data_IF_621881734757
#
_entry.id   IF_621881734757
#
_cell.length_a   1.000
_cell.length_b   1.000
_cell.length_c   1.000
_cell.angle_alpha   90.00
_cell.angle_beta   90.00
_cell.angle_gamma   90.00
#
_symmetry.space_group_name_H-M   'P 1'
#
loop_
_entity.id
_entity.type
_entity.pdbx_description
1 polymer ?
#
# COMPACT_ATOMS: atom_id res chain seq x y z
N UNK A 1 -49.56 -12.10 11.61
CA UNK A 1 -50.13 -11.72 12.27
C UNK A 1 -48.79 -12.07 12.96
N UNK A 2 -47.74 -11.02 13.39
CA UNK A 2 -46.88 -10.76 14.41
C UNK A 2 -46.39 -9.98 14.26
N UNK A 3 -46.41 -8.44 15.04
CA UNK A 3 -46.02 -7.24 14.60
C UNK A 3 -45.25 -7.29 16.24
N UNK A 4 -44.18 -6.97 15.63
CA UNK A 4 -42.77 -6.81 16.63
C UNK A 4 -43.23 -5.07 17.07
N UNK A 5 -43.30 -4.43 18.17
CA UNK A 5 -43.35 -3.24 18.29
C UNK A 5 -42.03 -2.80 18.79
N UNK A 6 -41.24 -2.19 17.78
CA UNK A 6 -39.81 -1.46 18.61
C UNK A 6 -40.33 -0.20 18.88
N UNK A 7 -40.05 0.19 19.98
CA UNK A 7 -40.16 1.79 20.55
C UNK A 7 -39.29 2.84 19.90
N UNK A 8 -40.28 3.66 18.87
CA UNK A 8 -39.69 4.46 18.77
C UNK A 8 -39.60 5.94 19.94
N UNK A 9 -38.06 5.37 20.60
CA UNK A 9 -37.93 6.76 21.24
C UNK A 9 -37.82 7.89 20.60
N UNK A 10 -38.81 9.23 21.80
CA UNK A 10 -39.04 10.08 21.61
C UNK A 10 -37.61 11.38 21.00
N UNK A 11 -37.59 11.76 19.69
CA UNK A 11 -36.39 12.51 19.65
C UNK A 11 -36.58 13.61 20.36
N UNK A 12 -36.78 13.70 21.70
CA UNK A 12 -36.34 14.77 23.05
C UNK A 12 -35.46 15.72 22.58
N UNK A 13 -35.08 16.86 22.58
CA UNK A 13 -34.24 17.69 22.29
C UNK A 13 -33.06 18.30 23.66
N UNK A 14 -32.08 17.28 23.14
CA UNK A 14 -31.46 16.74 24.16
C UNK A 14 -29.63 18.05 23.98
N UNK A 15 -29.26 19.21 24.37
CA UNK A 15 -28.77 19.77 23.69
C UNK A 15 -27.40 19.40 24.17
N UNK A 16 -26.24 18.94 23.18
CA UNK A 16 -25.66 18.51 23.08
C UNK A 16 -24.21 19.04 23.70
N UNK A 17 -23.41 19.73 24.59
CA UNK A 17 -22.66 20.52 24.83
C UNK A 17 -21.22 20.15 24.96
N UNK A 18 -20.76 20.09 23.65
CA UNK A 18 -19.38 20.21 23.21
C UNK A 18 -18.54 21.55 23.82
N UNK A 19 -17.50 20.93 25.02
CA UNK A 19 -16.66 21.34 25.32
C UNK A 19 -15.33 21.38 24.66
N UNK A 20 -15.03 22.26 24.02
CA UNK A 20 -13.85 22.30 23.29
C UNK A 20 -12.53 22.60 23.90
N UNK A 21 -11.78 21.19 24.53
CA UNK A 21 -10.40 21.24 25.36
C UNK A 21 -9.52 21.29 24.37
N UNK A 22 -8.69 21.94 23.70
CA UNK A 22 -7.28 21.42 23.37
C UNK A 22 -7.27 20.80 21.35
N UNK A 23 -7.06 21.80 21.02
CA UNK A 23 -6.78 21.54 19.47
C UNK A 23 -5.72 21.03 18.82
N UNK A 24 -4.92 20.82 20.17
CA UNK A 24 -3.16 20.69 19.27
C UNK A 24 -3.08 19.23 19.43
N UNK A 25 -3.86 17.95 19.74
CA UNK A 25 -4.01 16.52 20.09
C UNK A 25 -4.99 16.04 19.37
N UNK A 26 -5.56 16.86 18.24
CA UNK A 26 -6.74 16.36 17.31
C UNK A 26 -8.01 15.38 18.02
N UNK A 27 -7.38 15.48 19.08
CA UNK A 27 -8.71 14.42 20.32
C UNK A 27 -9.60 15.16 20.92
N UNK A 28 -10.99 14.65 21.03
CA UNK A 28 -12.38 15.68 21.33
C UNK A 28 -12.67 14.47 22.47
N UNK A 29 -12.84 15.01 23.73
CA UNK A 29 -13.74 14.35 24.70
C UNK A 29 -15.23 14.89 24.70
N UNK A 30 -16.41 13.91 24.58
CA UNK A 30 -17.14 14.11 24.31
C UNK A 30 -17.88 14.00 25.94
N UNK A 31 -18.80 14.12 26.63
CA UNK A 31 -19.28 13.74 27.65
C UNK A 31 -20.69 13.92 27.43
N UNK A 32 -21.02 12.37 26.88
CA UNK A 32 -22.44 11.68 26.50
C UNK A 32 -23.16 11.28 28.14
N UNK A 33 -24.36 11.44 28.56
CA UNK A 33 -25.24 10.77 29.73
C UNK A 33 -25.19 9.96 29.58
N UNK A 34 -24.30 8.99 30.63
CA UNK A 34 -24.47 7.48 30.88
C UNK A 34 -23.09 6.57 30.07
N UNK A 35 -22.01 7.34 28.98
CA UNK A 35 -21.05 7.40 28.83
C UNK A 35 -20.13 8.33 29.34
N UNK A 36 -19.15 7.74 30.17
CA UNK A 36 -18.19 8.50 31.00
C UNK A 36 -16.94 7.81 30.45
N UNK A 37 -15.53 8.65 29.83
CA UNK A 37 -14.32 8.10 29.52
C UNK A 37 -13.93 8.20 27.96
N UNK A 38 -15.14 7.96 27.17
CA UNK A 38 -14.92 7.79 25.65
C UNK A 38 -14.40 8.97 24.90
N UNK A 39 -12.99 8.98 24.66
CA UNK A 39 -12.10 10.24 23.52
C UNK A 39 -13.27 9.54 22.12
N UNK A 40 -13.46 10.22 21.06
CA UNK A 40 -14.09 9.47 19.76
C UNK A 40 -12.68 10.42 18.71
N UNK A 41 -12.50 9.50 17.45
CA UNK A 41 -11.55 10.30 16.74
C UNK A 41 -12.95 10.13 15.68
N UNK A 42 -12.99 12.00 14.58
CA UNK A 42 -13.40 11.79 14.56
C UNK A 42 -13.57 11.75 12.67
N UNK A 43 -13.94 10.31 12.30
CA UNK A 43 -13.83 10.13 10.90
C UNK A 43 -15.15 11.12 10.20
N UNK A 44 -14.19 11.56 9.49
CA UNK A 44 -15.06 13.09 8.15
C UNK A 44 -16.12 12.41 7.22
N UNK A 45 -16.95 11.16 7.62
CA UNK A 45 -17.87 10.99 6.48
C UNK A 45 -19.31 11.13 6.87
N UNK A 46 -19.61 12.11 5.42
CA UNK A 46 -21.14 12.71 5.34
C UNK A 46 -22.27 11.70 5.42
N UNK A 47 -23.50 11.47 5.77
CA UNK A 47 -24.92 10.59 5.32
C UNK A 47 -25.96 11.66 4.43
N UNK A 48 -25.36 13.02 4.69
CA UNK A 48 -26.37 13.38 3.63
C UNK A 48 -26.15 14.53 3.24
N UNK A 49 -24.97 15.16 3.18
CA UNK A 49 -24.78 15.96 1.95
C UNK A 49 -23.40 15.06 1.48
N UNK A 50 -23.53 14.86 -0.04
CA UNK A 50 -22.13 14.13 -0.43
C UNK A 50 -21.01 14.60 -0.52
N UNK A 51 -20.56 15.44 -0.44
CA UNK A 51 -19.28 16.20 0.18
C UNK A 51 -18.55 15.70 1.24
N UNK A 52 -17.51 15.46 1.48
CA UNK A 52 -16.88 15.00 2.53
C UNK A 52 -16.16 16.39 2.95
N UNK A 53 -15.43 16.15 4.56
CA UNK A 53 -14.52 17.13 5.28
C UNK A 53 -13.51 16.67 4.33
N UNK A 54 -12.59 17.72 4.71
CA UNK A 54 -11.19 17.67 4.82
C UNK A 54 -10.49 18.53 5.25
N UNK A 55 -9.37 17.61 6.07
CA UNK A 55 -8.63 18.00 7.16
C UNK A 55 -7.67 18.88 6.83
N UNK A 56 -7.80 19.80 7.68
CA UNK A 56 -6.81 21.44 7.36
C UNK A 56 -7.56 22.48 6.70
N UNK A 57 -9.12 22.23 6.47
CA UNK A 57 -9.77 23.44 6.42
C UNK A 57 -10.38 24.38 7.12
N UNK A 58 -9.77 24.74 8.17
CA UNK A 58 -10.37 25.54 9.04
C UNK A 58 -11.80 26.15 8.81
N UNK A 59 -13.08 26.22 8.80
CA UNK A 59 -14.19 26.48 8.44
C UNK A 59 -15.39 25.54 8.83
N UNK A 60 -16.34 26.19 9.63
CA UNK A 60 -17.68 25.29 10.08
C UNK A 60 -18.55 24.87 8.57
N UNK A 61 -18.26 26.11 7.73
CA UNK A 61 -18.39 25.87 6.31
C UNK A 61 -18.05 24.98 5.30
N UNK A 62 -19.15 25.40 3.82
CA UNK A 62 -18.36 24.58 2.54
C UNK A 62 -17.49 25.07 1.79
N UNK A 63 -16.46 25.06 1.31
CA UNK A 63 -15.57 25.73 0.57
C UNK A 63 -15.30 25.26 -0.66
N UNK A 64 -15.07 25.97 -1.78
CA UNK A 64 -14.48 25.08 -3.15
C UNK A 64 -12.95 25.84 -3.24
N UNK A 65 -12.71 24.18 -3.42
CA UNK A 65 -10.97 23.83 -3.48
C UNK A 65 -10.58 23.38 -4.62
N UNK A 66 -9.24 23.96 -5.09
CA UNK A 66 -8.42 23.27 -6.17
C UNK A 66 -8.04 21.93 -5.78
N UNK A 67 -8.68 20.30 -5.61
CA UNK A 67 -8.45 19.50 -6.13
C UNK A 67 -7.37 18.60 -6.44
N UNK A 68 -6.61 17.81 -6.55
CA UNK A 68 -5.68 16.75 -7.61
C UNK A 68 -6.84 15.76 -7.41
N UNK A 69 -6.54 15.52 -8.65
CA UNK A 69 -7.96 14.08 -9.56
C UNK A 69 -6.59 12.85 -10.10
N UNK A 70 -6.17 13.24 -11.15
CA UNK A 70 -5.04 12.68 -12.05
C UNK A 70 -3.36 13.45 -12.00
N UNK A 71 -2.32 12.98 -12.22
CA UNK A 71 -1.36 13.45 -12.53
C UNK A 71 -1.58 14.68 -13.76
N UNK A 72 -1.42 15.85 -13.06
CA UNK A 72 -1.60 17.16 -13.55
C UNK A 72 -3.15 17.82 -13.64
N UNK A 73 -3.93 17.13 -13.44
CA UNK A 73 -5.63 17.13 -13.20
C UNK A 73 -6.20 18.00 -11.95
N UNK A 74 -6.17 19.27 -12.35
CA UNK A 74 -6.97 20.16 -11.35
C UNK A 74 -8.41 20.14 -11.37
N UNK A 75 -9.32 19.60 -10.33
CA UNK A 75 -10.79 20.17 -10.29
C UNK A 75 -10.99 20.94 -9.56
N UNK A 76 -11.87 22.13 -9.51
CA UNK A 76 -12.67 22.98 -8.39
C UNK A 76 -13.50 22.12 -7.73
N UNK A 77 -13.66 21.77 -6.53
CA UNK A 77 -15.12 20.81 -5.48
C UNK A 77 -15.47 21.34 -4.43
N UNK A 78 -16.80 21.36 -4.20
CA UNK A 78 -16.79 21.86 -2.91
C UNK A 78 -16.76 20.98 -1.87
N UNK A 79 -16.32 21.44 -0.63
CA UNK A 79 -15.19 20.44 0.16
C UNK A 79 -15.74 20.79 1.67
N UNK A 80 -16.47 20.59 2.49
CA UNK A 80 -16.81 20.49 3.80
C UNK A 80 -15.28 21.06 4.62
N UNK A 81 -15.56 21.78 5.31
CA UNK A 81 -14.29 22.49 6.60
C UNK A 81 -14.37 20.87 7.92
N UNK A 82 -12.82 21.18 8.63
CA UNK A 82 -12.96 20.23 9.33
C UNK A 82 -13.27 20.53 10.88
N UNK A 83 -13.89 21.49 10.63
CA UNK A 83 -14.67 22.30 12.28
C UNK A 83 -16.13 21.76 12.26
N UNK A 84 -16.52 20.94 13.38
CA UNK A 84 -17.78 20.42 13.25
C UNK A 84 -19.28 21.18 13.62
N UNK A 85 -19.71 21.40 13.01
CA UNK A 85 -21.09 22.16 13.12
C UNK A 85 -22.34 21.64 13.14
N UNK A 86 -23.39 21.93 13.82
CA UNK A 86 -24.71 21.43 14.18
C UNK A 86 -25.81 20.62 12.95
N UNK A 87 -25.06 21.14 11.99
CA UNK A 87 -25.64 20.59 10.69
C UNK A 87 -25.09 19.53 10.48
N UNK A 88 -24.08 18.86 10.99
CA UNK A 88 -23.70 17.65 10.90
C UNK A 88 -24.24 16.26 11.32
N UNK A 89 -24.64 15.27 10.34
CA UNK A 89 -24.52 14.20 10.24
C UNK A 89 -23.50 13.06 10.05
N UNK A 90 -22.18 13.02 11.30
CA UNK A 90 -21.47 12.03 11.54
C UNK A 90 -21.61 10.55 12.13
N UNK A 91 -20.33 9.93 11.19
CA UNK A 91 -19.87 8.60 12.02
C UNK A 91 -18.81 8.77 12.46
N UNK A 92 -18.64 8.21 14.07
CA UNK A 92 -17.42 8.26 15.37
C UNK A 92 -16.65 6.86 14.80
N UNK A 93 -15.25 6.85 14.66
CA UNK A 93 -14.68 5.82 14.70
C UNK A 93 -14.33 5.63 16.55
N UNK A 94 -14.64 4.02 16.22
CA UNK A 94 -14.46 3.52 17.94
C UNK A 94 -12.99 3.79 18.35
N UNK A 95 -13.50 3.93 19.78
CA UNK A 95 -12.08 3.90 20.66
C UNK A 95 -12.66 2.76 21.73
N UNK A 96 -11.01 2.78 21.99
CA UNK A 96 -11.53 1.37 23.49
C UNK A 96 -12.27 1.69 24.80
N UNK A 97 -12.71 1.09 25.58
CA UNK A 97 -13.34 1.16 26.67
C UNK A 97 -13.11 0.45 27.45
N UNK A 98 -13.83 0.66 28.52
CA UNK A 98 -13.68 -0.35 29.62
C UNK A 98 -14.86 -1.11 29.86
N UNK A 99 -15.76 -0.50 29.32
CA UNK A 99 -17.68 -1.45 28.91
C UNK A 99 -17.44 -1.33 27.38
N UNK A 100 -18.68 -3.07 27.74
CA UNK A 100 -18.84 -3.06 26.01
C UNK A 100 -20.32 -2.99 26.25
N UNK A 101 -20.09 -2.31 25.00
CA UNK A 101 -21.02 -1.92 23.72
C UNK A 101 -21.68 -2.77 22.98
N UNK A 102 -23.22 -2.67 23.05
CA UNK A 102 -23.42 -4.27 22.46
C UNK A 102 -23.84 -3.81 20.64
N UNK A 103 -23.03 -4.66 20.27
CA UNK A 103 -22.98 -4.28 18.78
C UNK A 103 -21.77 -3.50 18.03
N UNK A 104 -21.12 -3.67 19.05
CA UNK A 104 -19.55 -3.13 18.37
C UNK A 104 -18.30 -3.61 19.03
N UNK A 105 -18.78 -4.11 20.48
CA UNK A 105 -17.36 -5.22 21.01
C UNK A 105 -17.87 -6.55 21.15
N UNK A 106 -19.41 -6.69 21.16
CA UNK A 106 -19.31 -8.26 21.35
C UNK A 106 -19.74 -8.68 19.86
N UNK A 107 -19.07 -8.18 18.65
CA UNK A 107 -19.04 -9.17 17.34
C UNK A 107 -17.37 -8.85 17.18
N UNK A 108 -16.51 -10.11 17.24
CA UNK A 108 -15.60 -10.60 16.28
C UNK A 108 -15.39 -10.98 15.00
N UNK A 109 -14.74 -9.56 14.30
CA UNK A 109 -14.40 -9.38 12.73
C UNK A 109 -13.03 -10.39 11.88
N UNK A 110 -13.04 -11.72 12.43
CA UNK A 110 -12.02 -12.03 11.72
C UNK A 110 -11.01 -11.09 10.45
N UNK A 111 -9.70 -10.82 10.33
CA UNK A 111 -9.09 -10.67 9.42
C UNK A 111 -8.97 -11.83 7.90
N UNK A 112 -9.80 -10.98 7.06
CA UNK A 112 -10.28 -11.73 5.60
C UNK A 112 -9.05 -11.76 5.24
N UNK A 113 -7.94 -11.34 5.39
CA UNK A 113 -6.57 -11.26 4.46
C UNK A 113 -5.25 -11.84 5.40
N UNK A 114 -4.60 -12.02 5.45
CA UNK A 114 -3.19 -12.11 5.85
C UNK A 114 -2.15 -11.76 4.86
N UNK A 115 -0.75 -11.45 5.52
CA UNK A 115 0.38 -10.63 5.18
C UNK A 115 0.98 -11.70 3.48
N UNK A 116 1.16 -10.78 2.66
CA UNK A 116 1.19 -11.33 1.33
C UNK A 116 3.05 -11.36 1.23
N UNK A 117 3.72 -10.69 2.07
CA UNK A 117 5.17 -10.36 1.75
C UNK A 117 5.83 -11.24 2.56
N UNK A 118 6.78 -11.99 1.94
CA UNK A 118 8.13 -13.25 3.07
C UNK A 118 8.33 -12.67 4.35
N UNK A 119 8.54 -10.79 4.67
CA UNK A 119 9.17 -10.22 5.66
C UNK A 119 7.95 -10.17 6.84
N UNK A 120 6.89 -9.88 6.12
CA UNK A 120 5.51 -9.60 7.08
C UNK A 120 5.30 -10.86 7.54
N UNK A 121 5.09 -12.15 6.83
CA UNK A 121 4.80 -13.28 7.09
C UNK A 121 5.72 -13.88 8.54
N UNK A 122 7.00 -13.33 8.08
CA UNK A 122 8.46 -13.93 9.09
C UNK A 122 7.83 -12.86 10.42
N UNK A 123 7.84 -11.65 10.39
CA UNK A 123 7.10 -11.20 11.64
C UNK A 123 5.84 -11.89 12.44
N UNK A 124 4.72 -12.41 11.59
CA UNK A 124 3.38 -12.39 11.87
C UNK A 124 3.97 -14.31 13.16
N UNK A 125 4.65 -14.60 12.05
CA UNK A 125 4.73 -16.12 13.26
C UNK A 125 6.19 -16.08 13.69
N UNK A 126 6.27 -14.85 14.37
CA UNK A 126 8.18 -14.94 15.07
C UNK A 126 9.06 -15.84 14.92
N UNK A 127 9.00 -16.11 13.21
CA UNK A 127 9.95 -16.84 13.09
C UNK A 127 11.58 -16.06 12.21
N UNK A 128 12.51 -17.08 12.80
CA UNK A 128 13.91 -16.46 11.99
C UNK A 128 13.71 -16.56 10.50
N UNK A 129 15.39 -15.97 9.65
CA UNK A 129 15.53 -15.83 8.35
C UNK A 129 15.36 -17.21 7.97
N UNK A 130 16.06 -18.09 8.51
CA UNK A 130 16.48 -19.78 8.11
C UNK A 130 15.13 -20.48 7.75
N UNK A 131 14.05 -19.97 8.18
CA UNK A 131 12.56 -20.68 8.32
C UNK A 131 11.94 -20.96 7.32
N UNK A 132 11.36 -21.92 6.66
CA UNK A 132 10.43 -21.90 5.81
C UNK A 132 8.93 -21.03 6.04
N UNK A 133 8.47 -20.27 5.72
CA UNK A 133 7.36 -19.91 5.89
C UNK A 133 6.36 -19.88 5.20
N UNK A 134 6.58 -21.03 4.33
CA UNK A 134 5.41 -21.50 3.20
C UNK A 134 4.42 -22.17 3.51
N UNK A 135 5.11 -22.97 4.59
CA UNK A 135 3.99 -24.00 5.83
C UNK A 135 2.68 -23.15 5.89
N UNK A 136 3.46 -22.18 6.96
CA UNK A 136 2.60 -21.12 7.65
C UNK A 136 1.46 -20.08 6.76
N UNK A 137 2.01 -19.93 5.56
CA UNK A 137 0.85 -19.34 5.02
C UNK A 137 -0.35 -20.11 4.39
N UNK A 138 -0.50 -21.54 4.91
CA UNK A 138 -1.77 -21.96 4.69
C UNK A 138 -2.97 -21.83 5.76
N UNK A 139 -2.40 -21.39 6.84
CA UNK A 139 -3.12 -21.15 8.12
C UNK A 139 -4.22 -20.07 7.86
N UNK A 140 -3.84 -19.12 6.72
CA UNK A 140 -5.10 -18.18 6.56
C UNK A 140 -5.35 -18.73 5.34
N UNK A 141 -5.64 -19.51 4.60
CA UNK A 141 -6.44 -19.88 3.19
C UNK A 141 -8.12 -19.37 3.31
N UNK A 142 -8.28 -18.84 2.19
CA UNK A 142 -9.17 -18.69 2.06
C UNK A 142 -10.55 -19.64 1.46
N UNK A 143 -11.32 -20.27 2.10
CA UNK A 143 -12.11 -21.02 1.68
C UNK A 143 -13.46 -20.06 1.35
N UNK A 144 -13.80 -20.58 0.35
CA UNK A 144 -15.03 -20.27 0.02
C UNK A 144 -15.50 -20.74 -1.28
N UNK A 145 -16.68 -20.84 -1.00
CA UNK A 145 -18.06 -21.25 -1.97
C UNK A 145 -18.28 -20.65 -3.55
N UNK A 146 -17.74 -20.94 -4.73
CA UNK A 146 -18.58 -20.38 -6.29
C UNK A 146 -19.76 -20.33 -5.80
N UNK A 147 -19.93 -19.09 -6.83
CA UNK A 147 -21.72 -19.49 -7.10
C UNK A 147 -22.56 -21.08 -7.81
N UNK A 148 -21.17 -21.80 -8.66
CA UNK A 148 -21.79 -23.14 -9.12
C UNK A 148 -21.18 -23.90 -8.00
N UNK A 149 -20.96 -23.71 -6.73
CA UNK A 149 -21.47 -24.67 -5.43
C UNK A 149 -19.65 -25.16 -5.02
N UNK A 150 -18.99 -25.25 -5.52
CA UNK A 150 -17.79 -25.67 -5.73
C UNK A 150 -16.92 -24.66 -4.54
N UNK A 151 -16.28 -25.91 -3.59
CA UNK A 151 -15.75 -25.04 -2.23
C UNK A 151 -14.22 -25.11 -3.12
N UNK A 152 -13.63 -23.68 -2.92
CA UNK A 152 -12.59 -23.53 -3.21
C UNK A 152 -11.52 -22.89 -2.25
N UNK A 153 -10.47 -23.47 -1.80
CA UNK A 153 -9.29 -22.87 -0.81
C UNK A 153 -8.36 -21.69 -1.71
N UNK A 154 -7.90 -20.62 -1.70
CA UNK A 154 -6.89 -20.05 -1.87
C UNK A 154 -6.18 -19.17 -1.13
N UNK A 155 -4.67 -19.33 -1.89
CA UNK A 155 -3.60 -18.87 -0.94
C UNK A 155 -3.12 -17.85 -1.32
N UNK A 156 -2.38 -16.79 -1.02
CA UNK A 156 -1.90 -15.08 -1.37
C UNK A 156 -0.68 -15.94 -2.29
N UNK A 157 -0.31 -15.74 -3.66
CA UNK A 157 1.01 -15.81 -4.06
C UNK A 157 2.06 -15.45 -2.79
N UNK A 158 3.03 -15.54 -2.69
CA UNK A 158 4.12 -14.90 -1.60
C UNK A 158 4.99 -14.15 -2.44
N UNK A 159 5.20 -12.87 -2.01
CA UNK A 159 5.80 -11.78 -2.58
C UNK A 159 7.39 -11.75 -2.09
N UNK A 160 8.31 -11.53 -2.61
CA UNK A 160 9.54 -11.37 -2.05
C UNK A 160 10.56 -12.34 -1.76
N UNK A 161 10.15 -13.87 -1.83
CA UNK A 161 10.55 -14.91 -1.72
C UNK A 161 11.80 -15.39 -2.17
N UNK A 162 12.88 -15.28 -1.59
CA UNK A 162 14.19 -15.83 -2.46
C UNK A 162 13.85 -17.47 -3.19
N UNK A 163 13.98 -17.35 -4.57
CA UNK A 163 13.82 -18.68 -5.13
C UNK A 163 14.43 -18.76 -6.32
N UNK A 164 14.72 -20.14 -6.47
CA UNK A 164 16.22 -20.50 -7.16
C UNK A 164 16.27 -19.63 -8.65
N UNK A 165 15.22 -19.24 -8.69
CA UNK A 165 14.92 -18.55 -10.34
C UNK A 165 15.32 -16.95 -9.99
N UNK A 166 14.98 -16.82 -9.38
CA UNK A 166 15.51 -14.87 -8.27
C UNK A 166 17.47 -15.09 -8.41
N UNK A 167 17.97 -15.93 -8.18
CA UNK A 167 19.53 -16.43 -7.89
C UNK A 167 20.07 -16.71 -8.87
N UNK A 168 19.32 -17.58 -9.82
CA UNK A 168 19.59 -18.04 -11.55
C UNK A 168 19.29 -16.37 -11.86
N UNK A 169 18.53 -15.31 -12.01
CA UNK A 169 18.24 -13.82 -12.70
C UNK A 169 19.84 -13.06 -12.22
N UNK A 170 19.90 -13.31 -10.29
CA UNK A 170 21.42 -12.66 -10.07
C UNK A 170 22.66 -12.87 -10.64
N UNK A 171 22.68 -14.63 -10.83
CA UNK A 171 23.69 -14.71 -11.43
C UNK A 171 23.97 -14.15 -12.86
N UNK A 172 23.14 -14.69 -13.42
CA UNK A 172 23.34 -14.23 -15.37
C UNK A 172 23.96 -12.78 -15.76
N UNK A 173 22.78 -12.11 -14.43
CA UNK A 173 23.47 -10.92 -14.24
C UNK A 173 24.33 -10.03 -14.03
N UNK A 174 25.28 -10.84 -12.91
CA UNK A 174 26.79 -11.27 -12.63
C UNK A 174 27.51 -11.14 -13.55
N UNK A 175 27.11 -12.55 -14.55
CA UNK A 175 27.92 -13.25 -15.73
C UNK A 175 27.94 -12.72 -16.58
N UNK A 176 26.74 -11.57 -17.44
CA UNK A 176 26.54 -10.46 -17.94
C UNK A 176 27.47 -9.40 -18.07
N UNK A 177 27.41 -8.93 -16.68
CA UNK A 177 28.46 -7.73 -16.02
C UNK A 177 30.05 -8.19 -16.69
N UNK A 178 30.26 -8.93 -16.04
CA UNK A 178 31.57 -9.91 -16.11
C UNK A 178 32.21 -10.23 -17.69
N UNK A 179 31.13 -10.30 -18.51
CA UNK A 179 31.66 -10.74 -19.95
C UNK A 179 31.59 -9.22 -20.46
N UNK A 180 30.24 -8.44 -20.51
CA UNK A 180 30.85 -6.65 -20.70
C UNK A 180 32.43 -6.44 -20.48
N UNK A 181 32.74 -6.65 -19.52
CA UNK A 181 33.88 -5.76 -18.91
C UNK A 181 35.19 -6.86 -19.57
N UNK A 182 35.03 -7.93 -19.96
CA UNK A 182 36.36 -8.95 -20.90
C UNK A 182 36.09 -8.95 -22.02
N UNK A 183 35.09 -8.42 -22.72
CA UNK A 183 35.00 -7.77 -23.91
C UNK A 183 36.22 -6.80 -24.34
N UNK A 184 36.46 -5.90 -24.04
CA UNK A 184 37.43 -5.01 -24.08
C UNK A 184 38.87 -5.30 -24.49
N UNK A 185 38.78 -5.67 -23.25
CA UNK A 185 40.50 -6.29 -22.84
C UNK A 185 40.83 -7.66 -23.92
N UNK A 186 39.39 -8.65 -24.46
CA UNK A 186 39.94 -9.43 -25.42
C UNK A 186 40.08 -8.80 -27.17
N UNK A 187 38.89 -7.73 -26.95
CA UNK A 187 39.07 -6.90 -28.31
C UNK A 187 40.38 -6.14 -28.26
N UNK A 188 40.88 -5.55 -27.18
CA UNK A 188 42.26 -5.19 -27.53
C UNK A 188 43.74 -6.42 -27.42
N UNK A 189 43.07 -7.30 -27.28
CA UNK A 189 44.26 -8.55 -26.78
C UNK A 189 44.46 -8.76 -28.79
N UNK A 190 42.91 -9.34 -29.10
CA UNK A 190 42.91 -9.81 -30.75
C UNK A 190 43.58 -8.35 -31.83
N UNK A 191 43.13 -7.51 -31.31
CA UNK A 191 43.77 -6.11 -31.93
C UNK A 191 44.86 -6.68 -32.23
N UNK A 192 45.73 -6.34 -30.79
CA UNK A 192 47.47 -6.60 -31.15
C UNK A 192 48.08 -7.61 -31.49
N UNK A 193 47.36 -8.86 -31.42
CA UNK A 193 48.19 -9.85 -31.95
C UNK A 193 47.86 -9.59 -33.36
N UNK A 194 46.61 -9.24 -34.22
CA UNK A 194 46.22 -9.15 -35.60
C UNK A 194 47.16 -8.19 -36.20
N UNK A 195 47.96 -7.11 -35.76
CA UNK A 195 48.71 -5.75 -35.98
C UNK A 195 50.22 -5.83 -36.86
N UNK A 196 50.58 -7.05 -36.09
CA UNK A 196 51.90 -7.57 -36.59
C UNK A 196 52.03 -7.91 -37.87
N UNK A 197 51.07 -9.02 -38.45
CA UNK A 197 50.96 -9.26 -39.46
C UNK A 197 49.84 -8.23 -40.80
N UNK A 198 49.51 -7.48 -40.31
CA UNK A 198 48.66 -6.51 -41.25
C UNK A 198 49.89 -5.74 -42.01
N UNK A 199 50.79 -4.98 -40.59
CA UNK A 199 52.23 -4.16 -41.20
C UNK A 199 53.48 -4.51 -41.78
N UNK A 200 53.30 -6.02 -41.77
CA UNK A 200 53.86 -7.26 -42.44
C UNK A 200 53.46 -6.85 -44.11
N UNK A 201 52.26 -7.51 -43.85
CA UNK A 201 51.47 -7.35 -45.69
C UNK A 201 52.04 -6.51 -46.19
N UNK A 202 51.76 -5.12 -45.77
CA UNK A 202 51.53 -3.99 -45.90
C UNK A 202 53.06 -3.23 -46.32
N UNK A 203 53.92 -3.74 -45.29
CA UNK A 203 55.61 -3.53 -46.29
C UNK A 203 55.57 -4.46 -46.97
N UNK A 204 55.41 -5.83 -47.49
CA UNK A 204 55.44 -6.67 -48.61
C UNK A 204 54.69 -6.03 -49.63
N UNK A 205 53.61 -5.39 -49.71
CA UNK A 205 52.91 -4.83 -50.83
C UNK A 205 53.56 -3.18 -51.46
N UNK A 206 54.02 -2.85 -50.54
CA UNK A 206 55.11 -1.44 -50.62
C UNK A 206 56.43 -2.09 -51.48
N UNK A 207 57.08 -2.48 -50.86
CA UNK A 207 58.35 -4.00 -51.59
C UNK A 207 57.95 -3.91 -52.91
N UNK A 208 56.93 -4.88 -53.07
CA UNK A 208 56.01 -5.13 -54.53
C UNK A 208 55.67 -4.09 -55.64
N UNK A 209 55.63 -3.09 -54.98
CA UNK A 209 55.12 -1.73 -55.77
C UNK A 209 56.51 -1.04 -56.39
N UNK A 210 57.48 -0.81 -55.73
CA UNK A 210 58.59 -0.49 -55.74
C UNK A 210 59.79 -1.16 -57.28
N UNK A 211 59.24 -2.33 -56.74
CA UNK A 211 60.05 -3.20 -57.31
C UNK A 211 59.39 -3.74 -58.55
N UNK A 212 58.06 -3.52 -59.09
CA UNK A 212 57.39 -3.32 -60.36
C UNK A 212 57.80 -2.27 -61.14
N UNK A 213 58.05 -0.79 -60.34
CA UNK A 213 58.61 0.04 -60.65
C UNK A 213 60.23 0.47 -61.15
N UNK A 214 60.95 -0.30 -60.88
CA UNK A 214 62.37 -0.47 -61.68
C UNK A 214 62.28 -1.45 -62.78
#
# INVERSE_FOLDING_TARGET
MFLNPYPLLPFDSVAVHFLQEDITRGQWRCSWRGIQGICFQNHGRLLQARVPMKQGVLTPGRVRLLLHRRNGERRRKSVLGCIVSPDLSFELGNCEEENDLPGLTDTEKPRMRGPKRASKIRKLFNLSKEDDFRKYVNTYRRSFTTKSGKKVSEAPKIQKLVTPLTLQRKRARIARKRKELSRPRQKMLSTRSSLPTRLKEQRERRSESLDKKR
#
